data_IF_780764488569
#
_entry.id   IF_780764488569
#
_cell.length_a   1.000
_cell.length_b   1.000
_cell.length_c   1.000
_cell.angle_alpha   90.00
_cell.angle_beta   90.00
_cell.angle_gamma   90.00
#
_symmetry.space_group_name_H-M   'P 1'
#
loop_
_entity.id
_entity.type
_entity.pdbx_description
1 polymer ?
#
# COMPACT_ATOMS: atom_id res chain seq x y z
N UNK A 1 -2.06 -19.75 -2.01
CA UNK A 1 -2.16 -17.97 -2.07
C UNK A 1 -4.06 -18.14 -2.80
N UNK A 2 -4.04 -17.89 -3.72
CA UNK A 2 -4.98 -17.76 -4.66
C UNK A 2 -6.29 -18.04 -4.19
N UNK A 3 -6.23 -19.43 -3.54
CA UNK A 3 -7.98 -19.98 -3.28
C UNK A 3 -7.95 -19.50 -2.11
N UNK A 4 -7.22 -19.53 -1.18
CA UNK A 4 -7.73 -18.37 0.12
C UNK A 4 -8.27 -17.28 -0.10
N UNK A 5 -8.02 -16.50 -1.66
CA UNK A 5 -8.87 -15.32 -1.84
C UNK A 5 -10.22 -15.18 -1.38
N UNK A 6 -10.74 -16.56 -1.59
CA UNK A 6 -12.32 -16.82 -1.51
C UNK A 6 -12.52 -16.77 -0.12
N UNK A 7 -13.20 -16.10 0.24
CA UNK A 7 -14.23 -16.27 1.17
C UNK A 7 -13.37 -15.76 3.06
N UNK A 8 -12.21 -14.45 2.18
CA UNK A 8 -11.83 -13.62 3.02
C UNK A 8 -11.49 -12.47 2.91
N UNK A 9 -11.30 -11.13 3.77
CA UNK A 9 -10.88 -9.57 3.12
C UNK A 9 -8.98 -10.20 2.82
N UNK A 10 -8.88 -9.36 1.59
CA UNK A 10 -7.36 -9.38 1.29
C UNK A 10 -6.82 -8.18 1.78
N UNK A 11 -6.25 -7.81 2.60
CA UNK A 11 -6.05 -6.41 2.79
C UNK A 11 -4.37 -6.19 1.85
N UNK A 12 -4.10 -5.84 0.98
CA UNK A 12 -2.56 -5.57 -0.22
C UNK A 12 -1.84 -4.22 0.39
N UNK A 13 -0.49 -4.35 0.19
CA UNK A 13 0.26 -2.66 -0.01
C UNK A 13 -0.22 -1.98 -0.67
N UNK A 14 -0.53 -2.49 -1.91
CA UNK A 14 -0.28 -1.60 -3.15
C UNK A 14 -1.59 -1.69 -3.88
N UNK A 15 -2.05 -1.18 -4.51
CA UNK A 15 -3.44 -0.61 -5.41
C UNK A 15 -2.87 -1.29 -6.59
N UNK A 16 -1.32 -1.04 -6.79
CA UNK A 16 -1.10 -2.98 -8.24
C UNK A 16 -0.91 -4.01 -7.54
N UNK A 17 -1.00 -4.14 -6.58
CA UNK A 17 -0.78 -5.72 -5.86
C UNK A 17 -2.43 -6.05 -6.05
N UNK A 18 -3.24 -5.66 -5.50
CA UNK A 18 -4.76 -5.57 -5.65
C UNK A 18 -4.94 -6.01 -6.77
N UNK A 19 -4.81 -5.12 -8.25
CA UNK A 19 -5.42 -5.26 -9.28
C UNK A 19 -4.69 -6.49 -10.13
N UNK A 20 -3.14 -7.05 -9.61
CA UNK A 20 -2.41 -8.06 -9.83
C UNK A 20 -3.24 -9.47 -9.14
N UNK A 21 -3.15 -9.65 -7.66
CA UNK A 21 -4.21 -11.05 -7.32
C UNK A 21 -5.37 -11.19 -7.72
N UNK A 22 -6.33 -9.83 -8.20
CA UNK A 22 -7.67 -10.02 -9.05
C UNK A 22 -7.69 -10.65 -10.15
N UNK A 23 -6.50 -10.39 -10.91
CA UNK A 23 -6.35 -10.89 -12.47
C UNK A 23 -5.74 -12.27 -12.13
N UNK A 24 -4.77 -12.53 -11.15
CA UNK A 24 -4.77 -14.05 -11.29
C UNK A 24 -5.81 -15.03 -10.22
N UNK A 25 -6.59 -14.24 -9.53
CA UNK A 25 -7.60 -15.18 -9.42
C UNK A 25 -8.84 -15.37 -10.14
N UNK A 26 -9.08 -14.58 -11.32
CA UNK A 26 -9.53 -14.60 -12.41
C UNK A 26 -9.18 -15.78 -13.41
N UNK A 27 -7.99 -15.56 -13.53
CA UNK A 27 -7.19 -17.05 -14.32
C UNK A 27 -7.18 -18.14 -13.90
N UNK A 28 -7.33 -18.25 -12.47
CA UNK A 28 -7.52 -19.07 -12.32
C UNK A 28 -8.98 -19.96 -11.82
N UNK A 29 -9.72 -19.17 -11.54
CA UNK A 29 -10.96 -19.83 -11.95
C UNK A 29 -11.96 -19.89 -13.21
N UNK A 30 -10.88 -19.71 -14.12
CA UNK A 30 -11.45 -19.45 -15.58
C UNK A 30 -10.59 -21.06 -15.94
N UNK A 31 -9.37 -21.40 -15.49
CA UNK A 31 -8.39 -22.47 -15.76
C UNK A 31 -9.20 -23.90 -15.15
N UNK A 32 -9.91 -23.31 -13.96
CA UNK A 32 -10.53 -24.39 -13.02
C UNK A 32 -12.09 -25.13 -13.58
N UNK A 33 -12.43 -24.17 -15.00
CA UNK A 33 -13.60 -24.26 -15.68
C UNK A 33 -14.82 -24.02 -15.24
N UNK A 34 -14.50 -22.81 -14.21
CA UNK A 34 -16.09 -22.34 -13.34
C UNK A 34 -16.51 -20.95 -14.35
N UNK A 35 -17.76 -21.21 -14.76
CA UNK A 35 -18.61 -20.22 -15.66
C UNK A 35 -18.37 -18.33 -14.45
N UNK A 36 -18.92 -19.31 -13.31
CA UNK A 36 -19.31 -17.87 -12.05
C UNK A 36 -18.74 -17.96 -11.26
N UNK A 37 -18.07 -16.91 -10.20
CA UNK A 37 -17.72 -16.88 -8.98
C UNK A 37 -17.88 -15.51 -8.60
N UNK A 38 -17.63 -16.08 -6.91
CA UNK A 38 -17.93 -14.54 -6.57
C UNK A 38 -16.74 -13.97 -6.58
N UNK A 39 -16.54 -12.54 -6.46
CA UNK A 39 -15.80 -11.40 -6.40
C UNK A 39 -14.53 -11.69 -4.93
N UNK A 40 -13.49 -11.77 -5.13
CA UNK A 40 -12.69 -11.66 -4.12
C UNK A 40 -12.67 -10.51 -3.55
N UNK A 41 -12.78 -10.79 -2.28
CA UNK A 41 -12.60 -8.90 -1.12
C UNK A 41 -11.10 -8.69 -1.43
N UNK A 42 -10.55 -8.05 -2.10
CA UNK A 42 -9.02 -7.79 -2.14
C UNK A 42 -9.10 -6.38 -2.48
N UNK A 43 -8.62 -5.28 -1.13
CA UNK A 43 -8.31 -3.97 -0.97
C UNK A 43 -7.11 -3.34 -1.13
N UNK A 44 -6.83 -2.45 -1.41
CA UNK A 44 -5.55 -1.54 -0.46
C UNK A 44 -5.81 -1.39 0.85
N UNK A 45 -4.56 -1.25 1.74
CA UNK A 45 -5.25 -0.97 3.26
C UNK A 45 -5.60 0.16 3.45
N UNK A 46 -5.33 1.69 2.60
CA UNK A 46 -6.22 2.46 2.81
C UNK A 46 -7.46 2.94 2.06
N UNK A 47 -7.96 1.99 1.40
CA UNK A 47 -9.10 1.54 0.70
C UNK A 47 -9.70 0.54 1.67
N UNK A 48 -9.31 -0.03 2.53
CA UNK A 48 -10.17 -1.11 3.40
C UNK A 48 -9.81 0.10 4.40
N UNK A 49 -9.73 1.00 4.94
CA UNK A 49 -9.37 1.85 6.23
C UNK A 49 -10.61 2.25 6.11
N UNK A 50 -11.01 3.07 4.66
CA UNK A 50 -11.81 3.50 4.09
C UNK A 50 -13.26 3.17 4.29
N UNK A 51 -12.81 1.88 4.08
CA UNK A 51 -14.05 0.72 3.74
C UNK A 51 -15.08 0.71 5.78
N UNK A 52 -13.73 0.38 6.44
CA UNK A 52 -14.24 0.32 7.77
C UNK A 52 -14.98 1.46 8.30
N UNK A 53 -14.42 3.00 8.02
CA UNK A 53 -15.36 4.14 8.21
C UNK A 53 -16.75 3.97 7.68
N UNK A 54 -16.98 3.59 6.76
CA UNK A 54 -18.18 3.96 5.91
C UNK A 54 -18.77 3.06 6.95
N UNK A 55 -17.96 1.96 7.29
CA UNK A 55 -19.31 0.61 8.34
C UNK A 55 -19.46 1.44 9.31
N UNK A 56 -18.47 1.99 10.56
CA UNK A 56 -18.90 2.34 11.19
C UNK A 56 -19.54 3.42 11.26
N UNK A 57 -20.27 4.15 10.30
CA UNK A 57 -20.92 5.35 10.24
C UNK A 57 -22.09 4.31 10.26
N UNK A 58 -22.54 3.61 8.97
CA UNK A 58 -23.59 2.49 9.14
C UNK A 58 -24.47 1.92 10.32
N UNK A 59 -23.39 1.79 11.20
CA UNK A 59 -23.75 1.28 12.63
C UNK A 59 -23.74 2.22 13.42
N UNK A 60 -23.55 3.35 13.58
CA UNK A 60 -23.76 4.17 14.40
C UNK A 60 -22.62 4.38 15.24
N UNK A 61 -21.53 3.79 15.46
CA UNK A 61 -20.37 3.67 16.03
C UNK A 61 -19.11 4.38 15.50
N UNK A 62 -19.19 4.91 14.46
CA UNK A 62 -18.53 6.23 14.25
C UNK A 62 -17.81 7.25 15.09
N UNK A 63 -16.83 7.75 14.96
CA UNK A 63 -16.61 8.44 15.70
C UNK A 63 -17.37 9.95 15.68
N UNK A 64 -17.31 10.89 16.32
CA UNK A 64 -18.45 12.20 16.36
C UNK A 64 -17.30 13.19 15.62
N UNK A 65 -16.49 12.56 14.81
CA UNK A 65 -16.03 13.35 13.32
C UNK A 65 -16.31 13.03 12.53
N UNK A 66 -15.97 14.21 11.15
CA UNK A 66 -15.65 13.88 9.98
C UNK A 66 -14.41 13.33 9.22
N UNK A 67 -15.00 11.76 8.78
CA UNK A 67 -13.28 11.92 7.79
C UNK A 67 -13.06 12.81 6.73
N UNK A 68 -12.08 13.12 6.40
CA UNK A 68 -11.22 13.92 5.05
C UNK A 68 -11.45 13.13 3.96
N UNK A 69 -11.95 13.29 3.14
CA UNK A 69 -11.30 12.09 1.93
C UNK A 69 -10.23 12.69 1.43
N UNK A 70 -9.59 12.35 0.42
CA UNK A 70 -7.82 12.43 -0.11
C UNK A 70 -8.13 13.59 -0.99
N UNK A 71 -9.01 14.33 -1.52
CA UNK A 71 -8.91 15.14 -2.18
C UNK A 71 -9.01 16.82 -1.05
N UNK A 72 -9.82 16.67 -0.08
CA UNK A 72 -9.90 17.63 1.23
C UNK A 72 -8.54 17.73 1.58
N UNK A 73 -7.86 16.25 1.78
CA UNK A 73 -6.85 16.50 2.97
C UNK A 73 -5.70 17.00 1.67
N UNK A 74 -5.75 16.94 0.78
CA UNK A 74 -4.83 17.62 -0.61
C UNK A 74 -4.72 18.95 -0.26
N UNK A 75 -6.03 19.40 -0.46
CA UNK A 75 -6.51 20.79 -0.54
C UNK A 75 -6.00 21.59 1.26
N UNK A 76 -6.36 20.89 1.91
CA UNK A 76 -5.68 21.26 3.36
C UNK A 76 -4.87 21.84 3.40
N UNK A 77 -3.34 20.63 3.05
CA UNK A 77 -2.31 20.45 3.09
C UNK A 77 -1.84 21.93 2.11
N UNK A 78 -2.34 22.02 1.04
CA UNK A 78 -1.79 22.87 -0.31
C UNK A 78 -2.21 24.68 0.58
N UNK A 79 -3.18 24.92 1.10
CA UNK A 79 -4.05 25.85 1.83
C UNK A 79 -2.66 26.25 2.84
N UNK A 80 -2.58 25.55 3.67
CA UNK A 80 -1.46 25.88 5.10
C UNK A 80 -0.09 26.08 4.47
N UNK A 81 0.41 25.56 3.34
CA UNK A 81 1.71 25.14 2.80
C UNK A 81 1.98 26.63 2.03
N UNK A 82 0.58 27.05 1.29
CA UNK A 82 0.30 28.81 0.91
C UNK A 82 0.27 29.55 1.33
N UNK A 83 -0.37 29.48 3.00
CA UNK A 83 -0.67 30.51 3.58
C UNK A 83 1.03 31.03 4.71
N UNK A 84 2.01 29.74 4.72
CA UNK A 84 2.68 29.63 5.45
C UNK A 84 4.04 30.58 4.64
N UNK A 85 4.03 29.65 3.44
CA UNK A 85 5.10 30.02 2.61
C UNK A 85 4.35 30.90 1.25
N UNK A 86 4.13 32.18 0.75
CA UNK A 86 3.26 32.08 -0.24
C UNK A 86 4.09 32.82 -1.76
N UNK A 87 5.48 32.85 -1.38
CA UNK A 87 6.75 33.09 -2.36
C UNK A 87 6.97 31.44 -2.67
N UNK A 88 6.11 30.41 -2.86
CA UNK A 88 6.46 29.22 -2.94
C UNK A 88 5.99 29.12 -4.25
N UNK A 89 6.93 28.75 -4.91
CA UNK A 89 6.45 28.21 -6.54
C UNK A 89 5.77 27.34 -6.76
N UNK A 90 6.12 25.83 -5.66
CA UNK A 90 5.90 24.66 -6.12
C UNK A 90 5.11 23.98 -4.88
N UNK A 91 3.86 25.24 -4.89
CA UNK A 91 3.22 24.69 -3.24
C UNK A 91 2.73 23.29 -3.35
N UNK A 92 1.93 22.97 -4.76
CA UNK A 92 1.33 21.37 -4.48
C UNK A 92 2.48 20.03 -4.57
N UNK A 93 3.78 20.61 -5.18
CA UNK A 93 4.63 19.15 -4.79
C UNK A 93 4.91 19.56 -3.12
N UNK A 94 5.26 20.33 -2.49
CA UNK A 94 5.60 20.64 -1.14
C UNK A 94 4.57 19.90 -0.22
N UNK A 95 3.53 20.67 -0.87
CA UNK A 95 2.23 20.02 -0.07
C UNK A 95 2.03 18.64 -0.01
N UNK A 96 2.54 18.01 -0.90
CA UNK A 96 2.14 16.32 -1.09
C UNK A 96 3.58 15.77 -0.44
N UNK A 97 4.83 16.18 -0.22
CA UNK A 97 6.01 15.84 0.30
C UNK A 97 5.59 16.07 2.24
N UNK A 98 4.68 17.52 2.26
CA UNK A 98 4.34 17.23 3.62
C UNK A 98 3.07 16.33 3.96
N UNK A 99 2.71 16.51 3.46
CA UNK A 99 1.36 14.65 3.26
C UNK A 99 1.70 13.58 3.58
N UNK A 100 2.87 13.28 2.99
CA UNK A 100 3.62 11.77 2.79
C UNK A 100 4.27 11.78 3.88
N UNK A 101 5.11 12.61 4.41
CA UNK A 101 5.97 13.19 6.16
C UNK A 101 4.64 12.52 6.82
N UNK A 102 3.77 13.40 6.79
CA UNK A 102 2.66 12.85 7.99
C UNK A 102 2.20 11.31 7.95
N UNK A 103 1.61 11.54 6.88
CA UNK A 103 1.32 10.06 6.68
C UNK A 103 2.13 8.79 7.21
N UNK A 104 3.62 9.35 7.09
CA UNK A 104 4.72 8.46 7.35
C UNK A 104 4.75 8.39 9.00
N UNK A 105 4.56 9.63 9.68
CA UNK A 105 5.14 9.84 10.78
C UNK A 105 3.83 9.01 12.11
N UNK A 106 2.58 9.33 11.49
CA UNK A 106 1.35 9.04 11.63
C UNK A 106 1.34 6.88 12.01
N UNK A 107 1.77 6.62 11.05
CA UNK A 107 1.93 5.13 10.35
C UNK A 107 2.85 4.59 11.35
N UNK A 108 3.43 5.58 12.02
CA UNK A 108 5.39 5.20 12.77
C UNK A 108 4.75 5.51 14.56
N UNK A 109 3.79 6.23 14.66
CA UNK A 109 3.11 6.44 15.86
C UNK A 109 3.93 7.17 16.84
N UNK A 110 4.75 8.21 15.88
CA UNK A 110 5.43 9.65 15.81
C UNK A 110 4.36 10.81 15.79
N UNK A 111 4.74 12.03 16.43
CA UNK A 111 4.21 13.08 16.90
C UNK A 111 5.24 14.57 16.19
N UNK A 112 4.59 15.40 15.53
CA UNK A 112 5.55 16.62 15.61
C UNK A 112 6.67 16.65 16.30
N UNK A 113 6.09 16.25 17.75
CA UNK A 113 6.99 16.75 19.31
C UNK A 113 8.25 16.17 18.64
N UNK A 114 7.96 15.10 18.78
CA UNK A 114 9.41 13.79 18.06
C UNK A 114 10.74 14.24 17.16
N UNK A 115 10.05 15.21 16.59
CA UNK A 115 11.22 15.58 15.51
C UNK A 115 12.36 15.99 16.32
N UNK A 116 12.11 16.28 17.82
CA UNK A 116 13.31 17.23 18.17
C UNK A 116 14.98 16.99 17.95
N UNK A 117 15.53 17.77 17.69
CA UNK A 117 17.07 17.19 17.52
C UNK A 117 17.11 17.75 15.79
N UNK A 118 16.12 17.63 14.97
CA UNK A 118 16.66 17.60 13.56
C UNK A 118 16.83 19.34 12.85
N UNK A 119 18.29 19.19 12.23
CA UNK A 119 18.43 20.66 11.87
C UNK A 119 17.81 21.21 10.96
N UNK A 120 17.63 20.71 10.19
CA UNK A 120 16.79 21.18 8.65
C UNK A 120 16.21 21.85 8.39
N UNK A 121 15.88 23.04 7.93
CA UNK A 121 14.53 24.43 7.82
C UNK A 121 13.59 23.61 7.32
N UNK A 122 13.49 22.63 6.15
CA UNK A 122 12.64 22.01 5.85
C UNK A 122 11.92 21.03 6.70
N UNK A 123 12.59 20.15 7.85
CA UNK A 123 12.17 19.63 9.10
C UNK A 123 11.69 20.31 9.91
N UNK A 124 11.67 21.67 10.30
CA UNK A 124 11.35 22.52 11.20
C UNK A 124 9.82 22.93 10.37
N UNK A 125 9.70 23.71 9.02
CA UNK A 125 8.96 24.21 8.48
C UNK A 125 7.77 22.98 8.54
N UNK A 126 8.54 21.81 8.13
CA UNK A 126 6.82 20.20 7.83
C UNK A 126 6.46 20.10 9.74
N UNK A 127 7.25 20.49 10.71
CA UNK A 127 7.01 20.10 12.01
C UNK A 127 5.92 21.11 12.53
N UNK A 128 5.74 22.30 11.92
CA UNK A 128 4.96 23.84 12.32
C UNK A 128 4.13 23.18 11.64
N UNK A 129 3.76 22.77 10.15
CA UNK A 129 2.70 22.51 8.97
C UNK A 129 2.06 21.23 10.06
N UNK A 130 2.61 20.31 10.26
CA UNK A 130 1.68 19.08 11.25
C UNK A 130 1.21 19.65 12.25
N UNK A 131 1.99 20.79 13.25
CA UNK A 131 0.73 20.83 14.47
C UNK A 131 -0.54 21.87 13.85
N UNK A 132 -0.06 22.96 12.72
CA UNK A 132 -1.00 23.15 12.03
C UNK A 132 -1.90 22.79 12.13
N UNK A 133 -1.74 21.96 10.92
CA UNK A 133 -2.74 20.85 10.10
C UNK A 133 -3.38 20.03 11.95
N UNK A 134 -2.90 19.49 12.46
CA UNK A 134 -3.67 18.39 13.65
C UNK A 134 -4.22 19.98 14.14
N UNK A 135 -4.19 20.58 14.46
CA UNK A 135 -4.60 22.65 15.26
C UNK A 135 -6.20 22.18 14.45
N UNK A 136 -6.03 22.09 12.65
CA UNK A 136 -6.73 22.37 12.17
C UNK A 136 -8.08 21.43 12.01
N UNK A 137 -7.65 20.16 11.82
CA UNK A 137 -8.34 18.34 12.75
C UNK A 137 -9.25 18.71 13.70
N UNK A 138 -8.41 19.74 14.85
CA UNK A 138 -9.22 19.51 16.34
C UNK A 138 -10.29 20.56 16.35
N UNK A 139 -10.26 21.91 15.49
CA UNK A 139 -10.89 22.66 15.35
C UNK A 139 -12.22 22.46 14.72
N UNK A 140 -12.36 21.38 13.58
CA UNK A 140 -13.38 21.34 13.00
C UNK A 140 -13.95 20.10 13.51
N UNK A 141 -13.42 19.52 13.98
CA UNK A 141 -13.85 17.38 14.23
C UNK A 141 -13.53 16.86 13.12
N UNK A 142 -12.54 17.07 12.64
CA UNK A 142 -12.16 16.11 11.35
C UNK A 142 -10.90 15.28 11.32
N UNK A 143 -11.21 14.17 11.04
CA UNK A 143 -10.42 12.66 10.95
C UNK A 143 -9.45 12.82 9.66
N UNK A 144 -8.31 12.65 9.58
CA UNK A 144 -7.68 12.05 8.63
C UNK A 144 -7.63 10.51 8.48
N UNK A 145 -7.31 9.92 7.65
CA UNK A 145 -6.93 8.54 7.55
C UNK A 145 -6.11 8.03 8.14
N UNK A 146 -5.24 8.56 8.68
CA UNK A 146 -3.91 8.47 9.77
C UNK A 146 -4.44 8.61 11.13
N UNK A 147 -5.31 9.64 11.70
CA UNK A 147 -6.10 9.01 12.88
C UNK A 147 -7.06 8.25 12.18
N UNK A 148 -7.76 7.72 11.62
CA UNK A 148 -8.86 6.85 11.62
C UNK A 148 -8.06 5.27 12.25
N UNK A 149 -7.06 5.32 11.30
CA UNK A 149 -5.81 3.81 11.18
C UNK A 149 -5.76 3.69 12.64
N UNK A 150 -4.83 5.18 13.60
CA UNK A 150 -4.54 4.83 15.15
C UNK A 150 -6.30 4.65 15.80
N UNK A 151 -7.01 5.02 15.10
CA UNK A 151 -8.12 4.92 16.23
C UNK A 151 -9.15 3.75 16.14
N UNK A 152 -8.71 3.08 14.62
CA UNK A 152 -9.56 1.81 14.58
C UNK A 152 -8.27 0.86 15.14
N UNK A 153 -6.87 1.13 15.67
CA UNK A 153 -6.37 0.08 16.04
C UNK A 153 -6.47 0.17 17.64
N UNK A 154 -7.78 0.42 18.55
CA UNK A 154 -8.16 0.17 19.50
C UNK A 154 -8.90 -1.13 19.43
N UNK A 155 -9.23 -1.70 19.97
CA UNK A 155 -9.62 -3.52 20.04
C UNK A 155 -10.87 -3.14 20.37
N UNK A 156 -11.70 -2.54 20.85
CA UNK A 156 -12.70 -1.79 21.24
C UNK A 156 -13.73 -1.68 19.96
N UNK A 157 -13.37 -0.92 19.31
CA UNK A 157 -13.76 -0.29 18.12
C UNK A 157 -13.80 -1.38 16.96
N UNK A 158 -13.03 -2.05 16.61
CA UNK A 158 -13.00 -3.16 16.25
C UNK A 158 -13.42 -4.64 16.25
N UNK A 159 -13.80 -4.44 17.50
CA UNK A 159 -14.75 -6.32 18.13
C UNK A 159 -16.18 -5.42 17.50
N UNK A 160 -16.96 -4.17 18.05
CA UNK A 160 -18.03 -3.95 17.37
C UNK A 160 -18.02 -3.85 15.79
N UNK A 161 -16.73 -3.73 14.93
CA UNK A 161 -16.71 -3.59 13.63
C UNK A 161 -16.98 -5.86 13.01
N UNK A 162 -16.65 -6.50 13.61
CA UNK A 162 -16.02 -7.40 13.70
C UNK A 162 -17.25 -8.34 13.88
N UNK A 163 -17.57 -8.20 14.75
CA UNK A 163 -19.60 -8.39 15.65
C UNK A 163 -20.43 -7.97 14.23
N UNK A 164 -20.59 -6.69 13.77
CA UNK A 164 -21.51 -6.44 12.40
C UNK A 164 -21.38 -7.09 11.28
N UNK A 165 -19.54 -7.83 11.07
CA UNK A 165 -18.93 -8.17 9.67
C UNK A 165 -19.94 -9.90 10.00
N UNK A 166 -20.05 -10.62 10.87
CA UNK A 166 -20.75 -11.30 11.59
C UNK A 166 -21.57 -11.83 10.60
N UNK A 167 -21.88 -12.64 9.95
CA UNK A 167 -23.07 -12.42 8.46
C UNK A 167 -24.40 -13.11 10.04
N UNK A 168 -25.63 -12.71 9.44
CA UNK A 168 -26.68 -13.32 10.39
C UNK A 168 -26.74 -14.15 9.62
N UNK A 169 -27.03 -16.23 10.10
CA UNK A 169 -26.81 -17.00 10.07
C UNK A 169 -25.57 -17.63 9.01
N UNK A 170 -24.34 -16.99 9.35
CA UNK A 170 -23.43 -17.95 9.78
C UNK A 170 -22.67 -18.38 10.93
N UNK A 171 -23.31 -19.08 11.58
CA UNK A 171 -23.01 -19.82 12.48
C UNK A 171 -21.43 -19.84 13.18
N UNK A 172 -21.36 -18.55 13.73
CA UNK A 172 -20.03 -17.84 14.39
C UNK A 172 -18.74 -18.61 13.61
N UNK A 173 -18.83 -18.52 12.25
CA UNK A 173 -17.22 -17.86 11.69
C UNK A 173 -16.61 -16.61 11.83
N UNK A 174 -14.88 -16.67 12.09
CA UNK A 174 -14.69 -15.59 12.32
C UNK A 174 -14.20 -14.74 11.08
N UNK A 175 -14.38 -13.57 11.44
CA UNK A 175 -14.02 -12.58 10.24
C UNK A 175 -12.48 -12.90 9.50
N UNK A 176 -11.81 -13.29 8.13
CA UNK A 176 -11.11 -13.83 8.10
C UNK A 176 -10.68 -12.70 7.02
N UNK A 177 -8.87 -12.45 7.58
CA UNK A 177 -8.25 -11.34 7.35
C UNK A 177 -6.81 -11.74 6.41
N UNK A 178 -7.03 -11.04 5.01
CA UNK A 178 -5.14 -11.62 5.22
C UNK A 178 -4.34 -11.02 4.83
N UNK A 179 -3.06 -10.30 4.91
CA UNK A 179 -2.32 -9.37 4.69
C UNK A 179 -1.55 -9.39 3.80
N UNK A 180 -1.06 -9.23 2.34
CA UNK A 180 -0.48 -9.20 1.57
C UNK A 180 0.65 -8.26 1.17
N UNK A 181 1.88 -8.41 0.43
CA UNK A 181 2.44 -7.39 0.26
C UNK A 181 3.40 -6.71 1.41
N UNK A 182 3.43 -6.68 2.31
CA UNK A 182 3.60 -6.11 3.45
C UNK A 182 5.26 -7.07 3.61
N UNK A 183 6.14 -6.00 3.78
CA UNK A 183 7.81 -6.56 3.86
C UNK A 183 7.94 -6.38 5.06
N UNK A 184 7.45 -5.35 5.72
CA UNK A 184 7.79 -4.74 7.01
C UNK A 184 6.59 -4.01 7.51
N UNK A 185 5.74 -4.59 8.60
CA UNK A 185 4.60 -3.87 8.84
C UNK A 185 5.38 -2.72 10.36
N UNK A 186 4.50 -1.38 9.89
CA UNK A 186 4.12 -0.35 10.49
C UNK A 186 3.48 -0.29 11.83
N UNK A 187 4.05 0.31 13.17
CA UNK A 187 3.86 0.19 14.02
C UNK A 187 1.79 0.22 14.49
N UNK A 188 1.17 1.12 13.27
CA UNK A 188 0.44 1.08 13.41
C UNK A 188 -0.86 0.04 12.70
N UNK A 189 0.09 -0.49 12.05
CA UNK A 189 -0.55 -1.81 11.18
C UNK A 189 0.02 -3.37 11.85
N UNK A 190 0.77 -3.48 12.55
CA UNK A 190 0.91 -4.52 13.96
C UNK A 190 -0.15 -3.88 14.88
N UNK A 191 -0.36 -3.05 15.22
CA UNK A 191 -1.66 -2.70 16.59
C UNK A 191 -2.78 -3.38 15.76
N UNK A 192 -2.85 -2.64 14.83
CA UNK A 192 -4.10 -3.51 14.02
C UNK A 192 -4.42 -4.90 14.21
N UNK A 193 -3.63 -5.32 13.73
CA UNK A 193 -3.41 -6.75 13.73
C UNK A 193 -3.59 -7.70 15.09
N UNK A 194 -3.02 -7.26 15.91
CA UNK A 194 -3.41 -7.33 17.43
C UNK A 194 -4.88 -7.31 17.54
N UNK A 195 -5.18 -5.43 17.16
CA UNK A 195 -6.51 -5.77 17.82
C UNK A 195 -7.80 -6.57 16.91
N UNK A 196 -7.40 -6.32 15.20
CA UNK A 196 -8.19 -7.95 14.89
C UNK A 196 -8.04 -8.74 15.43
N UNK A 197 -6.87 -9.28 16.15
CA UNK A 197 -6.97 -11.05 16.55
C UNK A 197 -7.78 -10.99 17.88
N UNK A 198 -7.72 -9.69 18.72
CA UNK A 198 -8.17 -9.77 19.98
C UNK A 198 -9.55 -9.43 19.83
N UNK A 199 -10.05 -9.18 18.50
CA UNK A 199 -11.78 -8.65 18.24
C UNK A 199 -11.81 -10.52 17.65
N UNK A 200 -11.73 -11.48 17.50
CA UNK A 200 -11.76 -12.74 17.61
C UNK A 200 -11.58 -12.83 15.53
N UNK A 201 -11.34 -11.80 15.35
CA UNK A 201 -10.54 -12.17 13.61
C UNK A 201 -9.78 -13.49 13.26
N UNK A 202 -9.40 -14.18 12.56
CA UNK A 202 -8.98 -14.73 12.01
C UNK A 202 -7.96 -13.78 10.92
N UNK A 203 -6.60 -13.46 11.37
CA UNK A 203 -5.49 -12.81 10.88
C UNK A 203 -4.36 -14.02 9.77
N UNK A 204 -4.89 -13.97 8.42
CA UNK A 204 -3.37 -14.92 8.09
C UNK A 204 -2.27 -13.91 7.39
N UNK A 205 -0.88 -13.96 7.72
CA UNK A 205 -0.28 -13.25 7.05
C UNK A 205 1.12 -14.10 6.23
N UNK A 206 0.39 -14.20 5.32
CA UNK A 206 1.15 -15.30 4.04
C UNK A 206 2.68 -15.09 4.40
N UNK A 207 3.26 -16.13 4.94
CA UNK A 207 4.58 -15.86 5.19
C UNK A 207 5.30 -16.09 4.11
N UNK A 208 5.71 -14.88 3.25
CA UNK A 208 7.01 -14.48 1.99
C UNK A 208 8.01 -15.75 2.13
N UNK A 209 8.47 -15.43 3.44
CA UNK A 209 9.76 -16.28 3.53
C UNK A 209 9.84 -18.05 3.58
N UNK A 210 8.38 -18.95 3.85
CA UNK A 210 8.75 -20.14 3.45
C UNK A 210 8.57 -21.01 2.15
N UNK A 211 8.33 -19.95 0.88
CA UNK A 211 8.40 -20.33 0.01
C UNK A 211 9.55 -20.50 -1.32
N UNK A 212 10.60 -20.21 -0.63
CA UNK A 212 11.84 -20.26 -0.82
C UNK A 212 12.27 -21.65 -1.13
N UNK A 213 11.32 -22.58 -2.32
CA UNK A 213 12.08 -23.71 -2.30
C UNK A 213 12.79 -23.55 -3.28
N UNK A 214 13.55 -23.78 -2.50
CA UNK A 214 15.55 -23.71 -3.74
C UNK A 214 15.30 -25.14 -4.80
N UNK A 215 14.46 -25.28 -5.71
CA UNK A 215 14.39 -25.98 -6.93
C UNK A 215 15.85 -25.43 -7.61
N UNK A 216 17.06 -25.83 -7.28
CA UNK A 216 18.11 -25.53 -7.91
C UNK A 216 18.68 -24.07 -8.56
N UNK A 217 18.29 -23.38 -8.33
CA UNK A 217 18.15 -21.85 -8.95
C UNK A 217 19.91 -21.74 -8.95
N UNK A 218 20.39 -21.20 -10.15
CA UNK A 218 21.43 -20.78 -10.61
C UNK A 218 21.82 -19.32 -10.57
N UNK A 219 22.33 -19.23 -9.44
CA UNK A 219 22.66 -17.75 -9.74
C UNK A 219 23.92 -17.63 -10.44
N UNK A 220 23.72 -16.53 -11.03
CA UNK A 220 24.58 -16.24 -12.56
C UNK A 220 24.65 -14.83 -12.15
N UNK A 221 26.20 -14.29 -11.98
CA UNK A 221 26.61 -12.68 -12.37
C UNK A 221 27.30 -12.89 -13.43
N UNK A 222 27.32 -11.56 -14.13
CA UNK A 222 27.82 -10.91 -15.06
C UNK A 222 28.28 -9.75 -14.31
N UNK A 223 29.42 -9.41 -14.67
CA UNK A 223 30.18 -7.46 -14.66
C UNK A 223 30.20 -7.31 -15.73
N UNK A 224 30.01 -5.93 -16.17
CA UNK A 224 29.87 -4.95 -17.37
C UNK A 224 31.07 -3.97 -17.36
N UNK A 225 31.54 -3.03 -18.30
CA UNK A 225 32.44 -1.90 -17.75
C UNK A 225 31.99 -0.92 -17.59
N UNK A 226 30.31 -0.82 -18.15
CA UNK A 226 29.40 0.42 -17.80
C UNK A 226 27.88 -0.06 -17.71
N UNK A 227 27.21 1.06 -17.16
CA UNK A 227 25.90 0.35 -17.50
C UNK A 227 24.97 0.33 -18.44
N UNK A 228 25.47 1.47 -19.64
CA UNK A 228 25.13 0.84 -20.98
C UNK A 228 24.94 -0.68 -21.67
N UNK A 229 26.72 -1.34 -21.36
CA UNK A 229 26.97 -2.26 -21.73
C UNK A 229 26.06 -3.65 -20.08
N UNK A 230 26.12 -3.42 -19.06
CA UNK A 230 24.77 -4.16 -18.54
C UNK A 230 23.44 -4.02 -19.19
N UNK A 231 22.82 -2.76 -20.07
CA UNK A 231 21.75 -2.64 -19.73
C UNK A 231 21.34 -3.91 -21.07
N UNK A 232 22.29 -3.30 -22.24
CA UNK A 232 22.58 -4.00 -23.10
C UNK A 232 22.45 -5.37 -23.31
N UNK A 233 23.23 -5.90 -22.05
CA UNK A 233 23.90 -7.30 -22.04
C UNK A 233 22.05 -7.84 -21.23
N UNK A 234 21.33 -7.42 -20.62
CA UNK A 234 20.18 -7.58 -20.38
C UNK A 234 19.00 -7.72 -21.04
N UNK A 235 19.01 -7.35 -21.89
CA UNK A 235 18.27 -6.85 -23.07
C UNK A 235 18.64 -8.38 -23.95
N UNK A 236 19.89 -8.60 -24.59
CA UNK A 236 20.20 -9.72 -24.66
C UNK A 236 19.76 -10.83 -24.23
N UNK A 237 20.08 -11.20 -23.07
CA UNK A 237 19.64 -12.23 -22.24
C UNK A 237 18.24 -12.90 -22.45
N UNK A 238 17.50 -11.56 -21.99
CA UNK A 238 16.18 -11.69 -22.09
C UNK A 238 15.41 -12.24 -23.23
N UNK A 239 15.74 -11.48 -24.14
CA UNK A 239 15.37 -11.97 -26.10
C UNK A 239 16.19 -13.63 -26.16
N UNK A 240 17.38 -14.21 -25.50
CA UNK A 240 18.05 -15.09 -26.24
C UNK A 240 16.37 -16.43 -25.12
N UNK A 241 16.23 -15.97 -24.09
CA UNK A 241 15.28 -16.99 -22.90
C UNK A 241 14.04 -16.69 -23.59
N UNK A 242 13.14 -16.06 -23.91
CA UNK A 242 11.85 -15.82 -24.65
C UNK A 242 11.71 -16.49 -26.22
N UNK A 243 13.60 -16.34 -26.90
CA UNK A 243 13.11 -17.17 -28.20
C UNK A 243 13.13 -18.69 -28.46
N UNK A 244 13.75 -19.01 -27.09
CA UNK A 244 13.91 -20.50 -26.43
C UNK A 244 12.34 -20.67 -25.82
N UNK A 245 11.50 -20.19 -25.30
CA UNK A 245 10.51 -20.38 -24.54
C UNK A 245 9.48 -19.53 -24.91
N UNK A 246 8.69 -19.02 -25.61
CA UNK A 246 7.64 -17.90 -25.97
C UNK A 246 7.10 -17.82 -24.23
N UNK A 247 6.99 -18.59 -23.50
CA UNK A 247 5.99 -18.64 -22.72
C UNK A 247 6.32 -18.02 -21.23
N UNK A 248 7.89 -17.91 -21.38
CA UNK A 248 8.53 -17.74 -20.33
C UNK A 248 8.18 -16.35 -19.74
N UNK A 249 8.33 -16.36 -18.25
CA UNK A 249 8.05 -14.54 -17.85
C UNK A 249 8.91 -14.40 -17.04
N UNK A 250 9.36 -12.71 -17.87
CA UNK A 250 11.20 -12.50 -17.22
C UNK A 250 10.56 -11.47 -16.81
N UNK A 251 10.82 -11.13 -15.52
CA UNK A 251 11.32 -9.74 -14.78
C UNK A 251 12.42 -8.76 -14.88
N UNK A 252 12.85 -8.08 -15.37
CA UNK A 252 13.84 -7.26 -15.13
C UNK A 252 13.61 -6.26 -14.03
N UNK A 253 14.08 -5.80 -13.29
CA UNK A 253 14.60 -4.93 -12.43
C UNK A 253 15.66 -4.30 -12.46
N UNK A 254 15.10 -2.81 -12.54
CA UNK A 254 16.33 -2.01 -12.36
C UNK A 254 16.02 -0.84 -11.29
N UNK A 255 17.31 -0.72 -10.81
CA UNK A 255 16.90 0.52 -9.73
C UNK A 255 16.58 2.40 -10.73
N UNK A 256 15.58 3.09 -9.77
CA UNK A 256 15.66 4.73 -10.57
C UNK A 256 15.17 4.38 -12.30
N UNK A 257 14.53 2.78 -12.69
CA UNK A 257 13.54 2.92 -13.73
C UNK A 257 12.96 4.11 -14.46
N UNK A 258 12.14 5.29 -13.84
CA UNK A 258 11.74 6.11 -13.56
C UNK A 258 12.68 7.57 -14.33
N UNK A 259 13.83 7.48 -14.28
CA UNK A 259 15.46 8.13 -14.97
C UNK A 259 15.62 7.66 -16.02
N UNK A 260 15.56 6.25 -15.84
CA UNK A 260 16.55 5.43 -17.27
C UNK A 260 15.49 4.99 -18.38
N UNK A 261 14.31 5.57 -18.16
CA UNK A 261 13.13 4.64 -18.91
C UNK A 261 13.03 4.68 -20.47
N UNK A 262 13.51 6.07 -20.70
CA UNK A 262 13.54 6.29 -22.43
C UNK A 262 14.84 5.51 -22.75
N UNK A 263 15.95 5.19 -22.41
CA UNK A 263 16.89 4.53 -22.54
C UNK A 263 16.96 2.75 -22.18
N UNK A 264 15.92 2.75 -21.54
CA UNK A 264 15.58 1.56 -21.32
C UNK A 264 14.43 0.73 -22.31
N UNK A 265 14.16 1.49 -22.98
CA UNK A 265 12.94 1.41 -23.95
C UNK A 265 13.40 1.09 -25.04
N UNK A 266 14.23 2.31 -25.61
CA UNK A 266 14.98 2.36 -27.13
C UNK A 266 16.54 0.74 -26.79
N UNK A 267 16.94 0.42 -25.52
CA UNK A 267 17.73 -0.77 -26.02
C UNK A 267 16.99 -2.09 -26.15
N UNK A 268 16.21 -2.14 -25.34
CA UNK A 268 14.97 -3.06 -25.51
C UNK A 268 14.44 -3.42 -26.81
N UNK A 269 14.01 -2.08 -27.07
CA UNK A 269 13.25 -1.77 -28.86
C UNK A 269 14.01 -2.68 -29.81
N UNK A 270 15.54 -2.09 -29.55
CA UNK A 270 16.76 -1.99 -30.51
C UNK A 270 16.93 -3.85 -30.64
N UNK A 271 16.96 -4.32 -29.16
CA UNK A 271 17.25 -5.60 -28.96
C UNK A 271 16.09 -6.95 -29.63
N UNK A 272 15.08 -6.37 -29.67
CA UNK A 272 13.92 -7.00 -29.97
C UNK A 272 12.73 -6.95 -31.17
N UNK A 273 13.51 -5.74 -31.77
CA UNK A 273 13.41 -5.49 -33.04
C UNK A 273 14.31 -5.02 -33.71
N UNK A 274 15.27 -6.18 -34.22
CA UNK A 274 16.17 -5.56 -34.86
C UNK A 274 15.48 -5.48 -36.44
N UNK A 275 16.41 -4.34 -37.03
CA UNK A 275 16.17 -3.94 -38.28
C UNK A 275 16.48 -4.84 -39.44
#
# INVERSE_FOLDING_TARGET
MIEKLSGQTTITSSARLAQSLHRQFVTEQQRSGKMVWETPDILPFDSWLTRCWQRAEELGIAPARRLLNDAEERLLWQRLVRREVPELLTIVQTAQMARQAWQLLGHWQLTPADLTGTVSRDVQAFSRWSTLFAAQLAEHEWLDLVGWAQQLADPQTLTQLAQAEQIPGSHGSPWRIGFAGFDRFTPVQQALQTALELAGCEVDIPGWASALVSHGAELNHRVTANDDEELYGVAQWARNILENDPNQRLAVVLPQLHQQRRQVEAVFTQVFQPR
#
